data_IF_995388932069
#
_entry.id   IF_995388932069
#
_cell.length_a   1.000
_cell.length_b   1.000
_cell.length_c   1.000
_cell.angle_alpha   90.00
_cell.angle_beta   90.00
_cell.angle_gamma   90.00
#
_symmetry.space_group_name_H-M   'P 1'
#
loop_
_entity.id
_entity.type
_entity.pdbx_description
1 polymer ?
#
# COMPACT_ATOMS: atom_id res chain seq x y z
N UNK A 1 -3.09 -40.85 46.54
CA UNK A 1 -3.81 -40.58 45.37
C UNK A 1 -3.29 -39.46 45.12
N UNK A 2 -2.50 -39.29 44.12
CA UNK A 2 -1.53 -37.85 43.46
C UNK A 2 -2.11 -37.42 41.99
N UNK A 3 -2.71 -36.44 41.95
CA UNK A 3 -3.12 -35.90 40.30
C UNK A 3 -1.65 -35.05 39.48
N UNK A 4 -1.58 -35.62 38.90
CA UNK A 4 -0.80 -35.18 37.98
C UNK A 4 -1.61 -34.02 37.24
N UNK A 5 -1.35 -32.71 37.30
CA UNK A 5 -2.37 -31.60 36.26
C UNK A 5 -1.25 -31.46 35.13
N UNK A 6 -1.05 -31.73 33.35
CA UNK A 6 -0.70 -31.42 32.46
C UNK A 6 -1.32 -30.49 32.52
N UNK A 7 -0.42 -29.47 32.31
CA UNK A 7 -0.46 -28.23 31.50
C UNK A 7 -0.42 -28.46 30.00
N UNK A 8 -1.11 -28.22 29.21
CA UNK A 8 -1.25 -28.13 27.94
C UNK A 8 -0.80 -26.66 27.43
N UNK A 9 0.46 -26.81 26.60
CA UNK A 9 0.96 -26.05 26.22
C UNK A 9 0.26 -25.67 24.58
N UNK A 10 -0.91 -24.75 24.38
CA UNK A 10 -1.58 -24.00 24.06
C UNK A 10 -0.18 -22.88 22.84
N UNK A 11 0.26 -23.99 21.85
CA UNK A 11 0.89 -22.85 20.93
C UNK A 11 0.02 -22.40 20.25
N UNK A 12 -0.01 -20.87 20.69
CA UNK A 12 -0.87 -19.88 19.82
C UNK A 12 0.37 -19.80 18.23
N UNK A 13 -0.48 -20.04 16.97
CA UNK A 13 0.16 -20.01 16.05
C UNK A 13 -0.10 -18.84 15.54
N UNK A 14 0.67 -17.87 15.83
CA UNK A 14 0.72 -16.36 15.43
C UNK A 14 0.98 -16.10 13.67
N UNK A 15 -0.35 -16.64 13.01
CA UNK A 15 -0.30 -16.01 11.92
C UNK A 15 -0.51 -14.62 11.39
N UNK A 16 0.72 -14.70 10.47
CA UNK A 16 1.08 -13.15 9.84
C UNK A 16 -0.64 -12.58 9.64
N UNK A 17 -1.26 -11.62 10.57
CA UNK A 17 -2.12 -10.72 10.69
C UNK A 17 -2.68 -10.19 9.10
N UNK A 18 -3.41 -10.57 8.38
CA UNK A 18 -4.14 -9.88 7.37
C UNK A 18 -4.17 -7.86 7.53
N UNK A 19 -3.17 -7.55 6.43
CA UNK A 19 -3.21 -6.33 7.42
C UNK A 19 -1.83 -5.69 7.98
N UNK A 20 -0.97 -6.41 8.74
CA UNK A 20 0.39 -5.87 8.92
C UNK A 20 1.14 -5.07 8.18
N UNK A 21 1.26 -3.96 8.48
CA UNK A 21 1.86 -2.81 7.84
C UNK A 21 3.46 -3.87 7.36
N UNK A 22 3.41 -2.76 5.80
CA UNK A 22 5.04 -3.45 5.37
C UNK A 22 6.46 -3.29 6.12
N UNK A 23 7.10 -4.64 6.34
CA UNK A 23 7.83 -4.31 6.58
C UNK A 23 8.96 -4.54 5.57
N UNK A 24 10.37 -3.85 5.88
CA UNK A 24 12.03 -4.08 5.28
C UNK A 24 13.02 -4.68 5.89
N UNK A 25 13.51 -5.91 5.70
CA UNK A 25 14.40 -6.55 6.29
C UNK A 25 15.70 -6.94 4.78
N UNK A 26 16.84 -6.82 5.51
CA UNK A 26 17.80 -7.30 5.04
C UNK A 26 17.93 -8.63 5.42
N UNK A 27 18.29 -9.32 4.31
CA UNK A 27 18.54 -11.32 4.37
C UNK A 27 19.65 -11.34 3.40
N UNK A 28 20.14 -12.28 4.58
CA UNK A 28 21.17 -13.08 4.31
C UNK A 28 20.80 -14.01 3.08
N UNK A 29 21.23 -14.71 2.39
CA UNK A 29 20.99 -16.23 1.55
C UNK A 29 21.70 -17.52 2.59
N UNK A 30 20.40 -18.35 3.13
CA UNK A 30 21.26 -19.83 4.00
C UNK A 30 22.32 -20.33 2.56
N UNK A 31 23.73 -19.83 2.83
CA UNK A 31 24.67 -21.09 2.16
C UNK A 31 24.27 -22.06 1.93
N UNK A 32 23.19 -23.05 2.52
CA UNK A 32 22.68 -24.61 2.64
C UNK A 32 21.33 -24.63 1.92
N UNK A 33 21.07 -23.48 1.76
CA UNK A 33 19.25 -23.49 0.59
C UNK A 33 20.02 -23.22 -0.57
N UNK A 34 18.78 -23.82 -1.64
CA UNK A 34 18.89 -24.11 -3.20
C UNK A 34 18.75 -22.66 -3.78
N UNK A 35 18.62 -21.77 -2.28
CA UNK A 35 18.92 -20.19 -3.39
C UNK A 35 20.27 -19.50 -3.24
N UNK A 36 21.56 -20.27 -3.38
CA UNK A 36 22.83 -20.14 -3.55
C UNK A 36 23.21 -20.71 -4.75
N UNK A 37 24.45 -20.39 -5.19
CA UNK A 37 25.18 -21.00 -6.63
C UNK A 37 26.37 -21.16 -5.55
N UNK A 38 27.24 -22.58 -6.38
CA UNK A 38 28.15 -22.88 -5.53
C UNK A 38 29.22 -21.39 -6.16
N UNK A 39 29.59 -20.91 -6.48
CA UNK A 39 30.32 -19.19 -6.66
C UNK A 39 29.65 -18.45 -5.38
N UNK A 40 28.93 -18.83 -5.05
CA UNK A 40 28.22 -17.44 -3.68
C UNK A 40 27.00 -17.30 -3.88
N UNK A 41 26.45 -16.82 -2.59
CA UNK A 41 24.99 -16.36 -2.30
C UNK A 41 25.06 -14.89 -2.39
N UNK A 42 23.55 -14.32 -2.85
CA UNK A 42 22.79 -13.41 -3.00
C UNK A 42 21.94 -12.97 -1.82
N UNK A 43 22.31 -11.91 -1.32
CA UNK A 43 21.32 -11.19 -0.43
C UNK A 43 20.58 -10.28 -1.13
N UNK A 44 19.03 -10.22 -0.47
CA UNK A 44 18.45 -9.21 -0.67
C UNK A 44 17.04 -8.54 0.55
N UNK A 45 15.91 -7.81 -0.16
CA UNK A 45 15.96 -7.14 0.93
C UNK A 45 14.11 -7.59 0.66
N UNK A 46 13.95 -8.26 2.09
CA UNK A 46 12.40 -8.39 2.03
C UNK A 46 11.58 -7.51 2.21
N UNK A 47 10.66 -7.55 1.19
CA UNK A 47 9.51 -6.50 1.70
C UNK A 47 8.04 -6.84 1.98
N UNK A 48 7.35 -6.79 3.19
CA UNK A 48 6.45 -7.78 3.15
C UNK A 48 5.29 -7.36 4.31
N UNK A 49 4.10 -7.12 3.93
CA UNK A 49 3.03 -6.81 4.38
C UNK A 49 2.32 -5.89 3.56
N UNK A 50 1.25 -4.97 3.92
CA UNK A 50 0.64 -3.46 3.66
C UNK A 50 1.42 -2.44 3.39
N UNK A 51 1.00 -2.24 1.95
CA UNK A 51 1.91 -0.57 2.16
C UNK A 51 0.92 0.65 2.34
N UNK A 52 1.62 0.86 3.50
CA UNK A 52 1.39 2.03 4.19
C UNK A 52 1.71 3.64 4.08
N UNK A 53 1.45 4.25 4.20
CA UNK A 53 1.73 5.82 4.36
C UNK A 53 3.33 5.56 4.71
N UNK A 54 3.68 4.79 5.76
CA UNK A 54 5.34 4.64 6.05
C UNK A 54 6.60 4.06 5.26
N UNK A 55 5.83 2.92 4.66
CA UNK A 55 6.49 2.08 3.69
C UNK A 55 7.83 3.11 2.91
N UNK A 56 7.28 4.49 2.01
CA UNK A 56 8.31 4.53 1.34
C UNK A 56 9.84 5.44 2.43
N UNK A 57 9.14 5.93 3.63
CA UNK A 57 10.23 6.14 4.54
C UNK A 57 11.40 5.23 5.03
N UNK A 58 10.65 3.77 5.08
CA UNK A 58 11.16 2.75 5.96
C UNK A 58 12.14 2.13 4.86
N UNK A 59 11.72 2.15 3.37
CA UNK A 59 12.50 1.90 2.40
C UNK A 59 13.42 2.37 2.11
N UNK A 60 13.40 4.10 2.32
CA UNK A 60 14.97 4.75 2.04
C UNK A 60 15.60 4.12 3.33
N UNK A 61 15.10 4.06 4.44
CA UNK A 61 15.98 4.17 5.39
C UNK A 61 16.98 2.74 5.83
N UNK A 62 16.39 1.69 4.73
CA UNK A 62 17.08 0.65 4.97
C UNK A 62 17.97 0.67 3.80
N UNK A 63 17.36 1.28 2.26
CA UNK A 63 18.52 1.65 1.60
C UNK A 63 19.85 2.41 1.94
N UNK A 64 19.52 3.43 2.68
CA UNK A 64 20.58 4.18 3.48
C UNK A 64 21.75 2.99 3.60
N UNK A 65 21.34 2.29 4.88
CA UNK A 65 22.42 1.44 5.54
C UNK A 65 23.01 0.37 4.42
N UNK A 66 22.26 -0.01 3.96
CA UNK A 66 23.06 -1.22 2.32
C UNK A 66 24.26 -0.41 1.54
N UNK A 67 24.13 1.37 1.76
CA UNK A 67 24.92 2.06 0.63
C UNK A 67 24.28 2.17 -0.51
N UNK A 68 25.74 1.36 -1.57
CA UNK A 68 25.23 1.37 -3.10
C UNK A 68 24.69 0.00 -3.80
N UNK A 69 24.78 -1.03 -2.46
CA UNK A 69 24.61 -2.10 -3.42
C UNK A 69 23.11 -2.01 -4.04
N UNK A 70 23.27 -2.86 -4.68
CA UNK A 70 22.02 -3.27 -5.94
C UNK A 70 21.54 -4.88 -5.34
N UNK A 71 20.38 -4.78 -4.42
CA UNK A 71 20.32 -6.11 -4.16
C UNK A 71 18.52 -5.82 -4.51
N UNK A 72 18.36 -7.55 -4.82
CA UNK A 72 16.54 -7.03 -5.29
C UNK A 72 15.94 -7.06 -3.87
N UNK A 73 15.08 -6.43 -4.12
CA UNK A 73 13.60 -6.69 -3.61
C UNK A 73 12.89 -7.82 -3.54
N UNK A 74 11.98 -8.56 -2.88
CA UNK A 74 11.62 -9.66 -3.05
C UNK A 74 10.03 -9.09 -1.70
N UNK A 75 9.08 -8.68 -2.80
CA UNK A 75 7.84 -8.23 -2.48
C UNK A 75 6.39 -9.25 -2.37
N UNK A 76 6.02 -9.16 -0.83
CA UNK A 76 4.69 -10.05 -0.78
C UNK A 76 3.51 -9.30 0.09
N UNK A 77 3.11 -8.68 -0.62
CA UNK A 77 2.32 -7.79 -0.48
C UNK A 77 1.05 -7.88 -0.58
N UNK A 78 -0.26 -7.70 0.13
CA UNK A 78 -1.59 -7.36 -0.32
C UNK A 78 -2.29 -6.50 -0.95
N UNK A 79 -1.38 -5.34 -1.19
CA UNK A 79 -1.42 -3.79 -1.76
C UNK A 79 -1.65 -2.81 -0.47
N UNK A 80 -2.58 -2.03 -0.65
CA UNK A 80 -2.30 -0.82 0.15
C UNK A 80 -2.82 0.46 -0.35
N UNK A 81 -1.63 1.42 0.23
CA UNK A 81 -1.80 2.91 0.24
C UNK A 81 -1.06 2.82 -1.16
N UNK A 82 -1.57 3.56 -2.45
CA UNK A 82 -1.46 3.36 -4.02
C UNK A 82 -0.17 5.20 -4.49
N UNK A 83 -0.22 5.69 -3.66
CA UNK A 83 0.45 6.77 -3.50
C UNK A 83 1.82 6.53 -2.89
N UNK A 84 1.73 5.83 -1.70
CA UNK A 84 2.81 5.15 -1.45
C UNK A 84 3.73 4.43 -1.66
N UNK A 85 3.28 3.32 -2.56
CA UNK A 85 3.77 2.15 -3.43
C UNK A 85 4.07 2.89 -4.98
N UNK A 86 3.42 4.03 -5.57
CA UNK A 86 4.22 4.80 -6.19
C UNK A 86 5.63 5.52 -6.24
N UNK A 87 5.65 6.09 -5.20
CA UNK A 87 6.75 6.79 -4.37
C UNK A 87 8.12 5.71 -4.32
N UNK A 88 7.42 4.30 -3.83
CA UNK A 88 8.61 3.48 -3.40
C UNK A 88 9.25 2.98 -4.44
N UNK A 89 7.90 3.06 -6.16
CA UNK A 89 8.35 2.48 -7.19
C UNK A 89 9.69 3.74 -7.75
N UNK A 90 9.01 4.76 -7.64
CA UNK A 90 10.02 6.14 -7.71
C UNK A 90 11.83 5.66 -6.69
N UNK A 91 11.59 5.51 -5.53
CA UNK A 91 12.87 5.05 -5.52
C UNK A 91 13.48 3.73 -5.76
N UNK A 92 13.16 2.54 -5.95
CA UNK A 92 13.21 1.45 -6.30
C UNK A 92 13.66 2.03 -7.93
N UNK A 93 13.21 2.35 -8.79
CA UNK A 93 14.08 2.54 -10.35
C UNK A 93 14.84 3.75 -10.11
N UNK A 94 15.09 4.45 -9.53
CA UNK A 94 15.94 5.60 -9.22
C UNK A 94 17.28 4.62 -8.32
N UNK A 95 16.94 3.92 -8.15
CA UNK A 95 18.50 2.64 -7.27
C UNK A 95 18.59 2.02 -8.31
N UNK A 96 17.92 1.75 -9.49
CA UNK A 96 17.85 0.21 -10.15
C UNK A 96 17.88 -1.13 -9.82
N UNK A 97 16.92 -1.18 -8.65
CA UNK A 97 16.77 -2.36 -8.02
C UNK A 97 15.72 -3.27 -8.66
N UNK A 98 16.13 -4.52 -9.05
CA UNK A 98 15.89 -5.64 -9.60
C UNK A 98 14.05 -5.50 -7.89
N UNK A 99 12.90 -6.51 -8.98
CA UNK A 99 11.60 -6.26 -7.79
C UNK A 99 11.57 -8.09 -8.01
N UNK A 100 10.95 -8.90 -7.17
CA UNK A 100 10.60 -10.28 -7.69
C UNK A 100 9.44 -10.29 -6.74
N UNK A 101 8.02 -10.51 -7.08
CA UNK A 101 7.21 -11.21 -6.47
C UNK A 101 7.76 -13.10 -5.62
N UNK A 102 7.26 -12.82 -4.32
CA UNK A 102 7.89 -13.92 -3.38
C UNK A 102 8.04 -13.57 -1.93
N UNK A 103 7.88 -14.43 -1.43
CA UNK A 103 8.70 -14.07 0.64
C UNK A 103 9.57 -14.64 0.73
N UNK A 104 9.95 -14.52 2.20
CA UNK A 104 11.15 -14.84 2.59
C UNK A 104 10.79 -15.07 4.06
N UNK A 105 11.31 -16.67 4.19
CA UNK A 105 11.66 -17.44 5.26
C UNK A 105 12.97 -17.43 6.24
N UNK A 106 12.80 -16.68 7.25
CA UNK A 106 13.86 -16.57 7.89
C UNK A 106 14.73 -18.11 8.67
N UNK A 107 15.72 -18.93 9.14
CA UNK A 107 16.10 -20.03 9.27
C UNK A 107 15.67 -20.09 11.11
N UNK A 108 15.13 -18.90 11.79
CA UNK A 108 15.40 -18.77 13.24
C UNK A 108 13.75 -18.66 13.13
N UNK A 109 12.55 -18.92 12.44
CA UNK A 109 11.26 -19.01 12.54
C UNK A 109 10.67 -19.97 12.40
N UNK A 110 10.34 -20.76 13.58
CA UNK A 110 9.42 -22.21 13.59
C UNK A 110 8.25 -22.17 12.07
N UNK A 111 7.90 -23.36 12.11
CA UNK A 111 7.20 -23.52 11.14
C UNK A 111 6.90 -23.02 9.89
N UNK A 112 8.02 -22.48 9.36
CA UNK A 112 8.52 -21.50 8.20
C UNK A 112 7.41 -20.52 8.06
N UNK A 113 6.95 -19.85 9.18
CA UNK A 113 6.45 -18.08 9.16
C UNK A 113 7.10 -17.20 8.96
N UNK A 114 6.62 -16.17 7.60
CA UNK A 114 7.69 -15.12 7.35
C UNK A 114 7.82 -13.75 8.47
N UNK A 115 9.13 -13.42 8.23
CA UNK A 115 9.63 -12.50 9.16
C UNK A 115 9.12 -12.34 10.40
N UNK A 116 8.93 -13.91 11.28
CA UNK A 116 8.71 -13.92 12.76
C UNK A 116 9.42 -12.83 13.75
N UNK A 117 9.22 -12.42 14.88
CA UNK A 117 9.74 -12.01 15.64
C UNK A 117 11.14 -12.02 15.80
N UNK A 118 10.94 -13.72 16.23
CA UNK A 118 12.40 -14.30 16.97
C UNK A 118 13.17 -14.54 16.05
N UNK A 119 13.13 -14.08 14.34
CA UNK A 119 14.22 -14.03 13.50
C UNK A 119 14.54 -12.65 13.41
N UNK A 120 13.85 -11.75 14.04
CA UNK A 120 14.31 -10.23 13.41
C UNK A 120 15.27 -9.38 14.33
N UNK A 121 16.51 -10.68 13.84
CA UNK A 121 18.34 -9.98 14.04
C UNK A 121 18.79 -9.50 12.91
N UNK A 122 20.31 -8.79 13.90
CA UNK A 122 20.85 -8.05 12.49
C UNK A 122 22.01 -10.21 12.05
N UNK A 123 22.40 -9.46 11.03
CA UNK A 123 22.50 -11.67 10.10
C UNK A 123 21.78 -12.10 10.16
N UNK A 124 20.35 -12.24 9.94
CA UNK A 124 19.32 -12.72 9.54
C UNK A 124 19.53 -13.72 7.99
N UNK A 125 19.78 -14.78 8.44
CA UNK A 125 19.77 -15.98 7.11
C UNK A 125 18.42 -16.25 6.59
N UNK A 126 17.69 -16.80 5.57
CA UNK A 126 16.66 -17.09 5.49
C UNK A 126 16.85 -17.59 3.93
N UNK A 127 15.12 -18.23 3.21
CA UNK A 127 15.35 -18.61 1.90
C UNK A 127 14.08 -17.88 1.49
N UNK A 128 14.16 -17.76 0.14
CA UNK A 128 13.40 -17.03 -0.46
C UNK A 128 12.81 -18.27 -1.28
N UNK A 129 11.37 -18.23 -0.99
CA UNK A 129 9.94 -18.55 -1.98
C UNK A 129 8.97 -18.00 -2.79
N UNK A 130 8.42 -18.50 -4.09
CA UNK A 130 8.08 -17.87 -4.82
C UNK A 130 6.14 -18.81 -4.52
N UNK A 131 6.22 -19.65 -4.32
CA UNK A 131 4.85 -20.39 -4.34
C UNK A 131 3.94 -19.61 -3.62
N UNK A 132 2.85 -19.19 -3.67
CA UNK A 132 2.12 -18.79 -2.94
C UNK A 132 2.04 -17.83 -2.59
N UNK A 133 2.82 -16.68 -2.76
CA UNK A 133 3.84 -15.34 -2.73
C UNK A 133 2.23 -14.30 -3.25
N UNK A 134 2.39 -13.43 -2.72
CA UNK A 134 1.21 -12.31 -3.66
C UNK A 134 1.57 -11.10 -4.20
N UNK A 135 1.28 -10.58 -4.83
CA UNK A 135 0.87 -9.07 -5.36
C UNK A 135 0.11 -8.39 -5.71
N UNK A 136 -0.87 -7.91 -4.68
CA UNK A 136 -2.05 -7.68 -4.98
C UNK A 136 -2.23 -6.45 -4.90
N UNK A 137 -3.27 -5.02 -5.62
CA UNK A 137 -3.96 -4.25 -5.54
C UNK A 137 -2.70 -2.95 -6.15
N UNK A 138 -2.48 -2.48 -4.64
CA UNK A 138 -1.19 -1.33 -4.96
C UNK A 138 0.04 -1.98 -5.09
N UNK A 139 0.49 -3.15 -5.04
CA UNK A 139 1.85 -3.80 -5.07
C UNK A 139 2.39 -4.21 -6.97
N UNK A 140 1.60 -4.31 -7.37
CA UNK A 140 1.68 -4.17 -8.75
C UNK A 140 2.31 -2.80 -9.04
N UNK A 141 2.42 -1.82 -8.39
CA UNK A 141 2.97 -0.52 -9.08
C UNK A 141 4.82 -0.25 -8.22
N UNK A 142 4.71 -1.40 -7.21
CA UNK A 142 6.20 -1.42 -6.62
C UNK A 142 6.63 -2.56 -7.75
N UNK A 143 5.92 -3.43 -7.65
CA UNK A 143 6.95 -4.35 -9.02
C UNK A 143 7.09 -3.84 -10.33
N UNK A 144 6.48 -2.93 -10.88
CA UNK A 144 6.87 -2.10 -12.12
C UNK A 144 7.82 -1.32 -12.20
N UNK A 145 8.28 -1.47 -11.18
CA UNK A 145 9.33 -0.49 -10.73
C UNK A 145 10.66 -0.63 -10.75
N UNK A 146 10.68 -2.08 -10.97
CA UNK A 146 12.06 -3.06 -10.61
C UNK A 146 13.18 -2.88 -12.13
N UNK A 147 14.09 -3.07 -12.55
CA UNK A 147 14.98 -2.86 -14.10
C UNK A 147 14.75 -4.22 -14.39
N UNK A 148 14.68 -5.38 -13.03
CA UNK A 148 14.12 -6.61 -13.64
C UNK A 148 13.38 -7.05 -12.80
N UNK A 149 12.15 -7.36 -13.43
CA UNK A 149 10.66 -8.04 -12.67
C UNK A 149 9.85 -9.05 -13.00
N UNK A 150 10.06 -9.84 -11.93
CA UNK A 150 10.03 -11.89 -12.31
C UNK A 150 8.91 -12.15 -11.46
N UNK A 151 8.17 -13.24 -11.39
CA UNK A 151 7.05 -13.25 -11.01
C UNK A 151 6.67 -14.91 -11.25
N UNK A 152 6.81 -16.03 -10.47
CA UNK A 152 6.58 -17.13 -10.44
C UNK A 152 5.45 -17.20 -11.36
N UNK A 153 5.07 -18.60 -12.14
CA UNK A 153 4.23 -18.81 -12.14
C UNK A 153 2.95 -19.64 -10.91
N UNK A 154 3.77 -19.73 -9.78
CA UNK A 154 2.84 -20.00 -8.75
C UNK A 154 2.59 -19.21 -7.92
N UNK A 155 3.31 -17.80 -8.18
CA UNK A 155 2.74 -16.07 -7.45
C UNK A 155 1.35 -15.94 -7.89
N UNK A 156 1.11 -15.09 -7.76
CA UNK A 156 -0.16 -14.78 -7.47
C UNK A 156 0.06 -12.95 -7.60
N UNK A 157 -0.27 -12.63 -9.19
CA UNK A 157 -0.36 -11.24 -9.16
C UNK A 157 -1.63 -10.48 -9.50
N UNK A 158 -2.17 -9.41 -9.13
CA UNK A 158 -3.59 -9.34 -9.11
C UNK A 158 -4.26 -7.48 -9.11
N UNK A 159 -5.28 -7.33 -9.56
CA UNK A 159 -5.44 -6.05 -9.59
C UNK A 159 -6.86 -5.36 -9.36
N UNK A 160 -7.26 -4.87 -8.68
CA UNK A 160 -8.63 -3.85 -8.63
C UNK A 160 -9.42 -2.62 -9.13
N UNK A 161 -10.54 -2.56 -8.60
CA UNK A 161 -10.31 -0.73 -8.54
C UNK A 161 -10.04 -0.20 -7.55
N UNK A 162 -9.13 1.09 -8.21
CA UNK A 162 -8.94 1.75 -7.08
C UNK A 162 -9.61 2.26 -5.87
N UNK A 163 -10.06 1.84 -4.53
CA UNK A 163 -11.06 2.73 -3.85
C UNK A 163 -9.96 3.89 -2.72
N UNK A 164 -10.94 5.21 -2.97
CA UNK A 164 -10.14 6.50 -2.33
C UNK A 164 -11.19 6.37 -1.35
N UNK A 165 -10.89 6.68 -0.17
CA UNK A 165 -11.98 6.71 1.29
C UNK A 165 -11.55 8.53 1.31
N UNK A 166 -12.56 9.50 1.34
CA UNK A 166 -12.69 10.99 1.60
C UNK A 166 -13.27 10.88 3.29
N UNK A 167 -12.86 11.71 3.97
CA UNK A 167 -13.37 12.20 4.91
C UNK A 167 -14.55 13.78 4.80
N UNK A 168 -15.67 12.80 5.08
CA UNK A 168 -16.74 13.59 4.86
C UNK A 168 -17.09 14.19 6.50
N UNK A 169 -17.42 16.11 5.98
CA UNK A 169 -17.59 17.02 6.45
C UNK A 169 -18.79 17.92 6.34
N UNK A 170 -19.35 18.19 7.12
CA UNK A 170 -20.41 19.25 7.13
C UNK A 170 -19.98 20.17 7.49
N UNK A 171 -20.11 21.69 6.86
CA UNK A 171 -19.57 23.17 6.57
C UNK A 171 -21.03 23.31 6.34
N UNK A 172 -21.15 24.45 8.12
CA UNK A 172 -22.03 25.39 7.44
C UNK A 172 -21.40 26.69 7.48
N UNK A 173 -21.95 27.34 6.36
CA UNK A 173 -22.06 28.57 5.80
C UNK A 173 -22.70 29.72 6.15
N UNK A 174 -22.26 30.99 6.73
CA UNK A 174 -23.71 32.20 6.63
C UNK A 174 -22.75 32.86 5.29
N UNK A 175 -23.94 33.16 4.14
CA UNK A 175 -23.64 33.64 2.95
C UNK A 175 -24.46 35.05 3.40
N UNK A 176 -23.50 36.21 2.68
CA UNK A 176 -24.69 37.19 2.58
C UNK A 176 -24.37 37.80 0.80
N UNK A 177 -25.83 38.30 0.59
CA UNK A 177 -25.85 38.26 -0.97
C UNK A 177 -26.41 40.08 -1.22
N UNK A 178 -26.05 41.06 -2.26
CA UNK A 178 -26.57 41.81 -2.41
C UNK A 178 -27.20 41.37 -3.98
N UNK A 179 -28.40 42.49 -4.03
CA UNK A 179 -28.95 42.67 -5.38
C UNK A 179 -28.90 43.31 -6.08
N UNK A 180 -28.33 43.26 -7.50
CA UNK A 180 -27.62 44.00 -8.05
C UNK A 180 -28.59 43.34 -9.55
N UNK A 181 -29.79 44.28 -10.05
CA UNK A 181 -30.44 44.13 -11.71
C UNK A 181 -31.36 42.88 -11.30
N UNK A 182 -31.88 42.45 -10.05
CA UNK A 182 -32.71 41.42 -9.65
C UNK A 182 -31.81 39.86 -9.59
N UNK A 183 -30.54 39.95 -9.67
CA UNK A 183 -29.74 38.97 -9.32
C UNK A 183 -28.78 38.95 -8.41
N UNK A 184 -28.64 38.01 -7.33
CA UNK A 184 -28.18 37.26 -6.57
C UNK A 184 -26.66 37.54 -6.62
N UNK A 185 -25.92 38.05 -5.34
CA UNK A 185 -24.84 38.06 -5.66
C UNK A 185 -24.20 38.06 -4.24
N UNK A 186 -23.42 37.04 -4.44
CA UNK A 186 -22.96 36.62 -3.04
C UNK A 186 -21.56 37.79 -3.17
N UNK A 187 -21.68 38.20 -1.47
CA UNK A 187 -20.72 39.47 -1.08
C UNK A 187 -20.23 38.98 -0.01
N UNK A 188 -20.16 37.99 0.63
CA UNK A 188 -19.92 37.20 1.41
C UNK A 188 -19.85 35.92 2.20
N UNK A 189 -18.97 34.77 1.90
CA UNK A 189 -19.12 33.58 2.52
C UNK A 189 -18.34 33.36 3.58
N UNK A 190 -18.78 33.41 5.11
CA UNK A 190 -18.72 32.94 6.15
C UNK A 190 -18.32 31.51 6.71
N UNK A 191 -17.31 30.95 6.84
CA UNK A 191 -17.41 29.54 7.81
C UNK A 191 -18.01 29.39 9.36
N UNK A 192 -18.83 29.25 9.82
CA UNK A 192 -19.70 29.45 10.88
C UNK A 192 -18.97 27.78 11.69
N UNK A 193 -19.20 27.03 11.07
CA UNK A 193 -18.79 25.52 11.73
C UNK A 193 -17.95 24.28 10.28
N UNK A 194 -17.62 23.48 11.16
CA UNK A 194 -17.09 22.41 10.45
C UNK A 194 -17.45 21.14 11.34
N UNK A 195 -17.77 20.05 10.79
CA UNK A 195 -17.91 18.73 11.36
C UNK A 195 -18.03 17.57 10.96
N UNK A 196 -16.72 17.13 10.87
CA UNK A 196 -16.73 15.26 10.81
C UNK A 196 -17.68 14.78 10.98
N UNK A 197 -18.15 13.97 9.61
CA UNK A 197 -19.55 13.52 9.73
C UNK A 197 -19.26 11.94 9.55
N UNK A 198 -18.59 11.12 8.60
CA UNK A 198 -17.86 10.07 8.63
C UNK A 198 -17.13 9.71 7.25
N UNK A 199 -16.75 8.64 6.68
CA UNK A 199 -15.64 8.05 6.06
C UNK A 199 -16.69 7.52 4.86
N UNK A 200 -16.34 8.13 3.81
CA UNK A 200 -17.13 7.88 1.83
C UNK A 200 -16.14 7.14 1.31
N UNK A 201 -16.18 6.51 0.73
CA UNK A 201 -15.78 5.49 -0.24
C UNK A 201 -15.94 5.79 -1.52
N UNK A 202 -15.08 6.16 -2.27
CA UNK A 202 -15.55 6.14 -4.21
C UNK A 202 -14.57 4.96 -5.16
N UNK A 203 -15.06 4.26 -5.57
CA UNK A 203 -14.35 4.34 -6.78
C UNK A 203 -13.73 4.91 -7.74
N UNK A 204 -14.66 5.90 -8.23
CA UNK A 204 -14.63 6.82 -9.15
C UNK A 204 -13.35 7.48 -9.27
N UNK A 205 -11.90 7.40 -10.00
CA UNK A 205 -10.82 8.21 -9.87
C UNK A 205 -11.04 8.91 -10.55
N UNK A 206 -10.71 10.42 -10.06
CA UNK A 206 -10.56 11.65 -10.66
C UNK A 206 -9.34 11.49 -11.66
N UNK A 207 -9.59 12.69 -12.94
CA UNK A 207 -8.94 12.92 -13.84
C UNK A 207 -7.68 13.16 -13.67
N UNK A 208 -7.37 13.59 -12.24
CA UNK A 208 -6.01 14.08 -12.20
C UNK A 208 -4.77 12.39 -11.66
N UNK A 209 -5.97 12.23 -10.45
CA UNK A 209 -5.42 10.48 -9.68
C UNK A 209 -4.81 9.21 -11.40
N UNK A 210 -6.46 9.23 -12.08
CA UNK A 210 -6.31 8.73 -13.34
C UNK A 210 -4.69 9.06 -14.09
N UNK A 211 -4.82 10.17 -14.50
CA UNK A 211 -3.41 10.98 -15.31
C UNK A 211 -2.21 10.57 -14.43
N UNK A 212 -1.96 10.48 -13.35
CA UNK A 212 -0.45 10.37 -12.30
C UNK A 212 -0.69 8.94 -12.26
N UNK A 213 -1.45 8.33 -12.14
CA UNK A 213 -1.63 6.16 -12.30
C UNK A 213 -0.82 5.94 -13.53
N UNK A 214 -1.20 6.57 -14.94
CA UNK A 214 -1.15 6.05 -16.08
C UNK A 214 0.61 6.54 -16.84
N UNK A 215 0.70 8.07 -16.06
CA UNK A 215 1.76 8.38 -16.16
C UNK A 215 2.97 7.78 -15.11
N UNK A 216 2.61 7.25 -14.26
CA UNK A 216 3.99 6.24 -13.52
C UNK A 216 4.00 5.24 -14.29
N UNK A 217 2.87 4.32 -14.82
CA UNK A 217 3.07 2.70 -15.32
C UNK A 217 4.03 3.16 -16.65
N UNK A 218 3.16 4.45 -17.29
CA UNK A 218 4.47 4.80 -18.83
C UNK A 218 5.39 5.15 -18.11
N UNK A 219 6.32 5.59 -17.39
CA UNK A 219 7.46 6.05 -16.80
C UNK A 219 7.83 4.59 -16.19
N UNK A 220 7.75 3.72 -16.11
CA UNK A 220 7.96 2.17 -15.80
C UNK A 220 8.03 1.31 -16.86
N UNK A 221 7.38 1.88 -18.10
CA UNK A 221 7.41 0.72 -19.51
C UNK A 221 6.62 -0.12 -18.61
N UNK A 222 5.52 0.29 -18.47
CA UNK A 222 3.89 -0.91 -18.16
C UNK A 222 2.96 -0.26 -19.03
N UNK A 223 2.32 -0.81 -20.20
CA UNK A 223 1.09 -0.49 -20.67
C UNK A 223 -0.09 -0.21 -19.81
N UNK A 224 -0.74 1.30 -20.70
CA UNK A 224 -1.57 1.87 -19.92
C UNK A 224 -3.00 0.41 -19.67
N UNK A 225 -3.24 -0.36 -20.52
CA UNK A 225 -4.17 -1.46 -20.22
C UNK A 225 -4.24 -2.16 -18.73
N UNK A 226 -3.25 -1.75 -17.75
CA UNK A 226 -3.29 -2.78 -16.43
C UNK A 226 -4.43 -1.65 -15.90
N UNK A 227 -4.86 -0.36 -16.32
CA UNK A 227 -5.18 0.61 -15.38
C UNK A 227 -6.66 -0.06 -15.45
N UNK A 228 -6.88 -0.49 -16.78
CA UNK A 228 -8.31 -0.66 -17.31
C UNK A 228 -9.22 -2.46 -16.63
N UNK A 229 -7.38 -2.77 -16.66
CA UNK A 229 -7.85 -4.70 -15.40
C UNK A 229 -8.04 -4.42 -14.47
N UNK A 230 -7.66 -3.21 -13.63
CA UNK A 230 -8.10 -2.88 -12.64
C UNK A 230 -9.18 -2.55 -12.41
N UNK A 231 -9.40 -1.27 -12.95
CA UNK A 231 -10.88 -1.01 -12.96
C UNK A 231 -12.12 -2.43 -13.42
N UNK A 232 -11.97 -3.20 -14.30
CA UNK A 232 -12.95 -4.53 -14.45
C UNK A 232 -13.06 -5.06 -13.23
N UNK A 233 -12.47 -5.33 -12.24
CA UNK A 233 -12.89 -6.21 -11.16
C UNK A 233 -12.78 -5.00 -9.87
N UNK A 234 -14.25 -5.39 -9.03
CA UNK A 234 -14.78 -4.56 -8.29
C UNK A 234 -13.33 -4.92 -7.11
N UNK A 235 -13.77 -3.93 -5.74
CA UNK A 235 -12.46 -3.61 -4.92
C UNK A 235 -12.61 -4.75 -3.61
N UNK A 236 -13.90 -5.72 -3.83
CA UNK A 236 -13.68 -6.82 -3.15
C UNK A 236 -13.93 -8.16 -4.07
N UNK A 237 -13.10 -7.78 -5.45
CA UNK A 237 -13.08 -9.04 -5.77
C UNK A 237 -11.16 -8.66 -6.29
N UNK A 238 -10.20 -9.85 -7.42
CA UNK A 238 -9.31 -9.26 -7.71
C UNK A 238 -9.31 -10.03 -9.09
N UNK A 239 -8.80 -9.25 -9.69
CA UNK A 239 -8.36 -9.53 -11.31
C UNK A 239 -7.35 -9.78 -11.46
N UNK A 240 -6.86 -11.21 -11.52
CA UNK A 240 -5.38 -11.79 -11.46
C UNK A 240 -5.25 -11.47 -12.55
N UNK A 241 -3.66 -10.96 -12.76
CA UNK A 241 -2.76 -11.04 -14.04
C UNK A 241 -2.16 -12.43 -14.82
N UNK A 242 -2.10 -13.09 -15.63
CA UNK A 242 -1.55 -14.28 -15.87
C UNK A 242 0.37 -13.93 -16.02
N UNK A 243 1.20 -14.62 -16.38
CA UNK A 243 2.62 -14.34 -16.44
C UNK A 243 2.35 -13.39 -18.15
N UNK A 244 1.69 -14.52 -18.72
CA UNK A 244 1.34 -13.86 -20.04
C UNK A 244 1.27 -12.52 -20.24
N UNK A 245 -0.01 -12.06 -20.18
CA UNK A 245 -0.73 -10.68 -19.93
C UNK A 245 0.41 -10.05 -19.19
N UNK A 246 1.13 -10.26 -18.33
CA UNK A 246 2.03 -9.53 -17.66
C UNK A 246 3.43 -9.20 -18.16
N UNK A 247 3.71 -10.10 -19.40
CA UNK A 247 5.25 -9.93 -20.18
C UNK A 247 4.50 -9.06 -21.63
N UNK A 248 2.96 -9.29 -21.73
CA UNK A 248 2.46 -8.47 -22.90
C UNK A 248 2.49 -6.44 -22.78
N UNK A 249 2.08 -6.74 -21.55
CA UNK A 249 1.41 -5.15 -20.97
C UNK A 249 3.17 -4.53 -20.64
N UNK A 250 4.36 -5.31 -20.53
CA UNK A 250 5.39 -4.97 -20.08
C UNK A 250 5.64 -5.23 -18.36
N UNK A 251 4.59 -5.49 -17.60
CA UNK A 251 4.66 -5.11 -16.01
C UNK A 251 5.54 -6.63 -15.28
N UNK A 252 6.02 -7.66 -16.48
CA UNK A 252 7.08 -8.71 -16.14
C UNK A 252 8.29 -8.20 -17.35
N UNK A 253 9.76 -8.43 -17.28
CA UNK A 253 10.95 -8.43 -18.13
C UNK A 253 11.36 -9.92 -18.50
N UNK A 254 11.11 -10.91 -17.74
CA UNK A 254 11.17 -12.21 -17.25
C UNK A 254 10.39 -13.08 -16.98
N UNK A 255 10.11 -14.62 -17.87
CA UNK A 255 9.81 -15.59 -17.20
C UNK A 255 10.68 -16.62 -15.94
N UNK A 256 11.04 -15.73 -14.37
CA UNK A 256 11.29 -16.57 -13.38
C UNK A 256 10.40 -15.97 -12.18
N UNK A 257 11.31 -17.26 -11.29
CA UNK A 257 10.70 -17.11 -9.77
C UNK A 257 12.02 -16.08 -8.87
N UNK A 258 11.02 -15.83 -7.99
CA UNK A 258 11.99 -14.88 -6.99
C UNK A 258 13.41 -15.85 -6.92
N UNK A 259 13.24 -16.82 -6.10
CA UNK A 259 14.60 -17.98 -6.51
C UNK A 259 15.28 -18.22 -7.51
N UNK A 260 15.16 -17.84 -8.75
CA UNK A 260 15.90 -17.45 -9.59
C UNK A 260 16.42 -16.42 -10.06
N UNK A 261 16.13 -15.17 -9.24
CA UNK A 261 16.50 -14.06 -9.47
C UNK A 261 17.74 -13.74 -8.18
N UNK A 262 17.11 -14.15 -7.24
CA UNK A 262 18.20 -14.45 -6.29
C UNK A 262 19.23 -15.29 -6.32
N UNK A 263 19.40 -16.45 -7.15
CA UNK A 263 20.09 -17.45 -7.90
C UNK A 263 21.18 -16.58 -8.64
N UNK A 264 20.40 -16.01 -9.70
CA UNK A 264 21.38 -15.21 -10.77
C UNK A 264 22.60 -14.22 -10.63
N UNK A 265 21.65 -13.22 -9.39
CA UNK A 265 22.70 -12.49 -8.68
C UNK A 265 22.97 -11.31 -9.15
N UNK A 266 23.92 -10.10 -9.32
CA UNK A 266 23.38 -8.69 -10.04
C UNK A 266 23.83 -9.16 -11.46
N UNK A 267 22.89 -9.44 -12.08
CA UNK A 267 22.61 -9.39 -13.53
C UNK A 267 22.39 -7.99 -14.18
N UNK A 268 23.25 -7.90 -15.29
CA UNK A 268 22.63 -7.16 -16.35
C UNK A 268 21.29 -7.28 -16.76
N UNK A 269 20.54 -6.01 -16.91
CA UNK A 269 19.06 -5.92 -17.86
C UNK A 269 19.14 -6.96 -19.34
N UNK A 270 18.48 -7.42 -20.01
CA UNK A 270 18.19 -8.55 -20.53
C UNK A 270 19.49 -9.51 -20.95
N UNK A 271 20.11 -9.90 -20.31
CA UNK A 271 20.64 -11.25 -19.76
C UNK A 271 20.05 -12.27 -19.39
N UNK A 272 19.83 -13.70 -20.31
CA UNK A 272 19.87 -14.70 -19.35
C UNK A 272 19.83 -14.84 -17.61
N UNK A 273 19.12 -15.41 -16.88
CA UNK A 273 19.56 -15.02 -15.58
C UNK A 273 20.48 -16.44 -15.55
N UNK A 274 20.58 -17.37 -16.56
CA UNK A 274 21.69 -18.85 -16.50
C UNK A 274 23.41 -18.50 -17.00
N UNK A 275 23.15 -17.06 -17.47
CA UNK A 275 24.62 -16.35 -17.67
C UNK A 275 24.81 -15.34 -16.50
N UNK A 276 23.97 -15.26 -15.85
CA UNK A 276 24.71 -14.31 -14.71
C UNK A 276 25.44 -14.85 -13.37
N UNK A 277 26.89 -14.31 -13.16
CA UNK A 277 27.52 -14.39 -12.44
C UNK A 277 26.72 -13.61 -10.46
N UNK A 278 26.72 -14.34 -9.71
CA UNK A 278 26.21 -13.82 -8.56
C UNK A 278 27.40 -13.20 -7.42
N UNK A 279 27.73 -12.28 -7.37
CA UNK A 279 28.76 -11.61 -6.56
C UNK A 279 28.58 -11.95 -4.89
N UNK A 280 29.89 -12.68 -4.57
CA UNK A 280 29.35 -13.33 -3.18
C UNK A 280 29.23 -12.21 -1.82
N UNK A 281 28.00 -12.79 -1.35
CA UNK A 281 27.86 -12.23 0.03
C UNK A 281 29.03 -12.60 0.78
N UNK A 282 29.64 -10.93 1.13
CA UNK A 282 30.86 -10.88 1.79
C UNK A 282 30.71 -10.56 3.33
N UNK A 283 29.36 -9.61 3.58
CA UNK A 283 29.69 -8.50 4.08
C UNK A 283 28.14 -8.75 5.50
N UNK A 284 28.96 -9.09 6.68
CA UNK A 284 27.89 -8.97 8.12
C UNK A 284 27.50 -7.42 8.49
N UNK A 285 27.64 -6.51 7.63
CA UNK A 285 27.73 -5.18 8.31
C UNK A 285 26.59 -4.14 8.20
N UNK A 286 25.48 -4.44 7.19
CA UNK A 286 24.19 -4.04 6.87
C UNK A 286 23.05 -3.95 8.34
N UNK A 287 24.00 -3.16 9.72
CA UNK A 287 23.22 -2.85 10.50
C UNK A 287 22.86 -1.31 10.17
N UNK A 288 21.55 -1.85 10.89
CA UNK A 288 20.42 -0.66 11.23
C UNK A 288 19.27 -0.58 10.17
N UNK A 289 18.37 -2.03 10.17
CA UNK A 289 17.07 -1.67 10.25
C UNK A 289 16.37 -2.61 11.58
N UNK A 290 16.66 -2.06 12.70
CA UNK A 290 15.77 -2.78 13.90
C UNK A 290 15.03 -1.98 13.58
N UNK A 291 13.60 -2.52 14.12
CA UNK A 291 12.09 -2.03 14.14
C UNK A 291 12.54 -1.15 15.79
N UNK A 292 11.21 0.15 15.75
CA UNK A 292 10.65 0.48 16.66
C UNK A 292 9.13 -0.19 16.77
N UNK A 293 8.98 -1.24 16.29
CA UNK A 293 7.93 -2.36 15.93
C UNK A 293 7.31 -3.09 16.84
N UNK A 294 8.22 -3.74 17.95
CA UNK A 294 8.10 -4.73 19.00
C UNK A 294 6.58 -4.55 19.43
N UNK A 295 5.85 -3.80 19.56
CA UNK A 295 4.63 -3.21 20.19
C UNK A 295 3.22 -3.71 19.33
N UNK A 296 3.03 -4.30 18.24
CA UNK A 296 2.49 -4.81 17.49
C UNK A 296 1.63 -6.37 18.15
N UNK A 297 3.13 -6.95 18.69
CA UNK A 297 2.44 -8.38 19.69
C UNK A 297 2.23 -8.18 21.06
N UNK A 298 2.21 -6.78 21.40
CA UNK A 298 1.23 -6.56 23.16
C UNK A 298 -0.06 -5.83 22.96
N UNK A 299 -0.48 -5.83 22.01
CA UNK A 299 -2.23 -5.04 21.69
C UNK A 299 -3.09 -6.03 20.49
N UNK A 300 -3.77 -6.88 21.41
CA UNK A 300 -4.43 -7.52 20.57
C UNK A 300 -5.58 -6.22 19.82
N UNK A 301 -5.40 -6.32 18.68
CA UNK A 301 -6.64 -5.30 17.95
C UNK A 301 -7.75 -5.23 18.60
N UNK A 302 -8.42 -4.20 19.01
CA UNK A 302 -9.01 -3.83 19.19
C UNK A 302 -9.58 -2.16 18.88
N UNK A 303 -8.79 -1.33 17.78
CA UNK A 303 -9.29 0.17 17.79
C UNK A 303 -8.81 0.03 15.93
N UNK A 304 -8.50 -1.42 15.42
CA UNK A 304 -8.86 -1.11 13.63
C UNK A 304 -10.05 -2.20 13.00
N UNK A 305 -10.95 -2.67 13.83
CA UNK A 305 -12.09 -3.12 12.77
C UNK A 305 -13.08 -2.09 12.51
N UNK A 306 -13.19 -1.91 11.31
CA UNK A 306 -14.41 -1.30 11.05
C UNK A 306 -14.97 -2.27 11.53
N UNK A 307 -16.16 -1.93 12.41
CA UNK A 307 -17.58 -2.83 12.95
C UNK A 307 -17.91 -3.45 11.58
N UNK A 308 -18.16 -4.59 11.20
CA UNK A 308 -18.93 -5.57 10.06
C UNK A 308 -20.38 -5.57 11.09
N UNK A 309 -20.82 -4.21 11.00
CA UNK A 309 -22.47 -4.83 11.39
C UNK A 309 -23.18 -5.12 10.15
N UNK A 310 -23.50 -6.31 10.75
CA UNK A 310 -24.53 -6.86 10.24
C UNK A 310 -25.78 -6.53 9.55
N UNK A 311 -26.06 -6.55 8.31
CA UNK A 311 -27.31 -5.81 7.24
C UNK A 311 -28.39 -5.72 8.33
N UNK A 312 -28.64 -5.17 9.60
CA UNK A 312 -30.31 -5.22 9.73
C UNK A 312 -30.81 -4.66 8.77
N UNK A 313 -32.26 -4.78 8.41
CA UNK A 313 -33.12 -4.50 7.89
C UNK A 313 -34.07 -3.89 8.50
N UNK A 314 -33.97 -2.40 7.94
CA UNK A 314 -34.40 -1.42 8.39
C UNK A 314 -34.67 0.12 7.70
N UNK A 315 -35.30 1.00 7.36
CA UNK A 315 -35.49 1.43 6.24
C UNK A 315 -34.83 3.01 6.54
N UNK A 316 -33.38 3.26 5.50
CA UNK A 316 -32.95 4.39 6.08
C UNK A 316 -33.01 5.39 5.38
N UNK A 317 -33.30 6.47 6.05
CA UNK A 317 -33.59 7.53 5.58
C UNK A 317 -32.89 8.45 4.33
N UNK A 318 -33.46 9.22 3.16
CA UNK A 318 -32.60 9.30 2.19
C UNK A 318 -30.74 9.81 2.26
N UNK A 319 -29.83 9.24 2.02
CA UNK A 319 -28.73 9.28 1.96
C UNK A 319 -28.46 11.04 0.76
N UNK A 320 -28.02 11.59 0.97
CA UNK A 320 -27.35 12.98 -0.06
C UNK A 320 -26.06 12.55 -0.07
N UNK A 321 -26.10 12.85 -1.77
CA UNK A 321 -24.96 12.14 -2.08
C UNK A 321 -24.01 13.46 -2.16
N UNK A 322 -22.84 13.65 -2.13
CA UNK A 322 -21.46 14.69 -2.23
C UNK A 322 -22.16 15.53 -3.29
N UNK A 323 -22.55 16.79 -2.55
CA UNK A 323 -23.31 17.50 -3.86
C UNK A 323 -21.89 18.54 -4.88
N UNK A 324 -21.85 18.03 -5.87
CA UNK A 324 -21.47 19.65 -6.79
C UNK A 324 -21.98 20.91 -6.33
N UNK A 325 -21.96 21.96 -6.21
CA UNK A 325 -22.48 23.19 -6.02
C UNK A 325 -24.56 23.64 -7.14
N UNK A 326 -25.60 23.48 -6.13
CA UNK A 326 -26.76 23.50 -7.55
C UNK A 326 -26.62 24.91 -7.72
N UNK A 327 -27.01 25.19 -8.74
CA UNK A 327 -27.08 26.44 -9.29
C UNK A 327 -28.67 26.79 -9.69
N UNK A 328 -29.11 28.30 -9.42
CA UNK A 328 -29.95 29.02 -9.00
C UNK A 328 -31.74 29.04 -8.65
N UNK A 329 -32.43 29.68 -7.68
CA UNK A 329 -33.77 29.67 -7.85
C UNK A 329 -34.09 30.93 -7.83
N UNK A 330 -35.52 31.89 -8.46
CA UNK A 330 -35.58 32.74 -8.33
C UNK A 330 -37.00 33.04 -7.80
N UNK A 331 -37.81 34.07 -6.96
CA UNK A 331 -38.54 35.05 -7.69
C UNK A 331 -38.02 36.09 -6.80
N UNK A 332 -38.75 37.33 -7.30
CA UNK A 332 -38.77 38.93 -7.44
C UNK A 332 -38.98 39.39 -6.15
N UNK A 333 -37.93 40.41 -5.71
CA UNK A 333 -38.40 41.73 -5.04
C UNK A 333 -36.94 42.60 -5.51
N UNK A 334 -37.94 43.68 -4.91
CA UNK A 334 -37.02 45.33 -5.20
C UNK A 334 -36.17 46.24 -4.01
N UNK A 335 -34.95 46.74 -4.51
CA UNK A 335 -33.91 47.53 -3.42
C UNK A 335 -33.25 46.82 -2.29
N UNK A 336 -31.39 46.95 -3.39
CA UNK A 336 -30.31 46.82 -2.32
C UNK A 336 -30.47 46.46 -1.00
N UNK A 337 -31.19 45.81 -0.44
CA UNK A 337 -30.92 44.98 0.77
C UNK A 337 -29.67 43.82 0.47
N UNK A 338 -28.47 43.79 1.88
CA UNK A 338 -28.17 42.45 2.07
C UNK A 338 -28.97 41.63 2.30
N UNK A 339 -28.91 40.26 1.55
CA UNK A 339 -29.90 39.64 2.46
C UNK A 339 -29.00 38.54 2.79
N UNK A 340 -28.57 38.01 4.32
CA UNK A 340 -28.04 36.66 5.11
C UNK A 340 -28.71 35.19 4.65
N UNK A 341 -28.03 34.34 4.57
CA UNK A 341 -28.97 32.85 4.55
C UNK A 341 -27.84 32.14 5.49
N UNK A 342 -28.10 31.03 5.61
CA UNK A 342 -27.22 29.71 6.58
C UNK A 342 -27.33 28.81 5.20
N UNK A 343 -26.64 28.31 5.11
CA UNK A 343 -26.37 26.88 4.47
C UNK A 343 -25.11 25.78 4.36
N UNK A 344 -26.15 24.81 4.71
CA UNK A 344 -24.74 23.34 5.27
C UNK A 344 -24.95 22.62 3.83
N UNK A 345 -23.22 22.31 3.85
CA UNK A 345 -22.91 21.71 2.68
C UNK A 345 -21.77 20.52 3.42
N UNK A 346 -22.51 19.22 2.46
CA UNK A 346 -21.41 18.16 2.48
C UNK A 346 -20.50 18.14 1.69
N UNK A 347 -18.55 18.38 2.18
CA UNK A 347 -17.44 18.44 1.86
C UNK A 347 -16.82 17.00 1.83
N UNK A 348 -16.12 16.35 0.92
CA UNK A 348 -15.58 15.50 0.99
C UNK A 348 -14.09 15.31 0.77
N UNK A 349 -13.12 15.23 1.32
CA UNK A 349 -11.89 15.80 1.74
C UNK A 349 -10.88 14.45 1.68
N UNK A 350 -9.93 14.16 0.84
CA UNK A 350 -8.79 12.95 0.82
C UNK A 350 -8.63 12.77 2.17
N UNK A 351 -9.06 11.43 2.87
CA UNK A 351 -8.38 11.10 4.07
C UNK A 351 -6.76 11.13 4.22
N UNK A 352 -5.88 11.14 3.25
CA UNK A 352 -4.64 10.99 2.71
C UNK A 352 -4.01 12.65 2.70
N UNK A 353 -4.85 13.64 3.00
CA UNK A 353 -4.33 15.17 3.40
C UNK A 353 -4.67 15.59 4.77
N UNK A 354 -4.62 15.15 5.41
CA UNK A 354 -4.73 15.32 7.23
C UNK A 354 -2.82 14.79 7.93
N UNK A 355 -1.96 16.09 8.14
CA UNK A 355 -1.25 15.57 9.13
C UNK A 355 -2.23 15.73 10.14
N UNK A 356 -2.23 14.09 10.82
CA UNK A 356 -2.26 14.14 12.59
C UNK A 356 -1.24 15.34 13.03
N UNK A 357 -2.29 16.47 13.51
CA UNK A 357 -1.88 17.33 14.82
C UNK A 357 -2.87 18.64 14.91
N UNK A 358 -2.85 18.59 16.29
CA UNK A 358 -3.79 19.45 17.19
C UNK A 358 -4.84 19.91 16.75
N UNK A 359 -5.80 19.78 17.58
CA UNK A 359 -6.22 21.38 18.36
C UNK A 359 -6.93 20.62 20.03
N UNK A 360 -6.95 21.45 21.02
CA UNK A 360 -7.27 20.82 21.86
C UNK A 360 -8.54 20.90 22.74
N UNK A 361 -8.97 20.08 23.13
CA UNK A 361 -10.22 20.01 24.27
C UNK A 361 -10.13 20.95 25.10
N UNK A 362 -11.06 21.75 25.18
CA UNK A 362 -11.42 22.94 25.97
C UNK A 362 -11.45 21.70 27.91
N UNK A 363 -10.34 21.85 28.96
CA UNK A 363 -10.92 22.07 30.05
C UNK A 363 -12.52 22.09 30.53
N UNK A 364 -13.04 20.69 31.15
CA UNK A 364 -14.11 20.88 32.32
C UNK A 364 -13.44 20.32 33.39
#
# INVERSE_FOLDING_TARGET
MAGLALFGLTTAVVAQVPGAPMQFMLVHADPNSGNCRPEGCMDWIAAEGMIDARSPADLRKLLASIGNRKLPIIVNSPGGNVAAAMEMGEIIRKRGLSVAVGGTRLLSCPNGQPLCGDGWRAGAKGVVYSVGATCLSACPFVLSAGVRRVVSPFSITGVHQIRTTYDQERILYRMRYQVINGKKHIINRQELSRKFVGLYDSTKLSKSLRSKILAYFKKMGVDRSILDMAMSAAPSSIRLITPDEAMKIGLLTDLAGADDLVKAGACAVGQPFTSCQAPISTDATALIANPPFADWQLNPMQDFLPSFATPNSSPTPQRSDCVQEPVNYSPHWDSSRAISSEISVMRCRNSASVPSSTSPSPKQ
#
